data_IF_585920290929
#
_entry.id   IF_585920290929
#
_cell.length_a   1.000
_cell.length_b   1.000
_cell.length_c   1.000
_cell.angle_alpha   90.00
_cell.angle_beta   90.00
_cell.angle_gamma   90.00
#
_symmetry.space_group_name_H-M   'P 1'
#
loop_
_entity.id
_entity.type
_entity.pdbx_description
1 polymer ?
#
# COMPACT_ATOMS: atom_id res chain seq x y z
N UNK A 1 -30.58 -10.31 -0.70
CA UNK A 1 -29.79 -9.15 -0.12
C UNK A 1 -28.56 -9.33 -0.18
N UNK A 2 -28.27 -9.06 -1.55
CA UNK A 2 -26.82 -9.89 -1.15
C UNK A 2 -25.62 -8.37 -2.04
N UNK A 3 -25.26 -7.83 -1.25
CA UNK A 3 -24.24 -6.96 -1.49
C UNK A 3 -23.00 -7.49 -0.23
N UNK A 4 -22.39 -8.46 -1.12
CA UNK A 4 -20.92 -8.75 -0.31
C UNK A 4 -20.12 -8.44 -1.65
N UNK A 5 -18.69 -7.46 -1.39
CA UNK A 5 -18.54 -7.49 -2.66
C UNK A 5 -17.36 -8.38 -2.99
N UNK A 6 -18.20 -9.28 -4.16
CA UNK A 6 -17.93 -9.95 -5.16
C UNK A 6 -16.79 -9.75 -6.09
N UNK A 7 -15.28 -8.91 -5.62
CA UNK A 7 -14.60 -8.13 -6.59
C UNK A 7 -13.12 -8.75 -6.16
N UNK A 8 -13.08 -10.35 -5.78
CA UNK A 8 -11.71 -11.03 -5.70
C UNK A 8 -11.70 -11.57 -6.79
N UNK A 9 -11.20 -11.26 -8.22
CA UNK A 9 -10.55 -11.89 -8.67
C UNK A 9 -9.60 -11.21 -9.95
N UNK A 10 -9.65 -10.25 -10.36
CA UNK A 10 -8.84 -9.66 -11.63
C UNK A 10 -7.86 -8.80 -11.97
N UNK A 11 -7.46 -8.46 -10.79
CA UNK A 11 -6.37 -7.27 -10.36
C UNK A 11 -5.92 -7.61 -9.35
N UNK A 12 -5.54 -8.02 -8.41
CA UNK A 12 -4.52 -8.11 -7.80
C UNK A 12 -2.83 -7.84 -7.68
N UNK A 13 -2.32 -7.29 -7.32
CA UNK A 13 -1.36 -6.70 -8.08
C UNK A 13 -0.40 -7.09 -6.75
N UNK A 14 1.26 -7.74 -6.95
CA UNK A 14 2.17 -8.19 -6.29
C UNK A 14 3.23 -6.54 -6.26
N UNK A 15 3.57 -6.40 -5.04
CA UNK A 15 5.02 -5.31 -4.99
C UNK A 15 6.13 -6.37 -4.53
N UNK A 16 7.10 -5.87 -5.11
CA UNK A 16 8.27 -6.88 -4.41
C UNK A 16 9.10 -5.43 -4.35
N UNK A 17 10.04 -5.18 -3.53
CA UNK A 17 10.98 -4.19 -3.76
C UNK A 17 11.46 -3.87 -2.71
N UNK A 18 13.06 -3.37 -2.45
CA UNK A 18 14.31 -3.53 -1.20
C UNK A 18 13.89 -4.59 0.03
N UNK A 19 13.67 -6.03 -0.49
CA UNK A 19 13.25 -6.79 0.36
C UNK A 19 12.13 -6.83 0.79
N UNK A 20 11.12 -6.05 0.87
CA UNK A 20 9.12 -5.82 0.83
C UNK A 20 8.79 -6.69 0.19
N UNK A 21 7.58 -6.92 0.49
CA UNK A 21 6.28 -7.74 -0.51
C UNK A 21 5.49 -7.31 -0.08
N UNK A 22 4.69 -6.54 -0.91
CA UNK A 22 3.08 -6.64 -0.67
C UNK A 22 2.05 -6.73 -2.08
N UNK A 23 0.86 -6.65 -1.04
CA UNK A 23 0.14 -6.62 -2.34
C UNK A 23 -1.20 -6.14 -2.39
N UNK A 24 -1.77 -5.48 -3.33
CA UNK A 24 -3.05 -4.68 -3.54
C UNK A 24 -3.32 -4.56 -4.78
N UNK A 25 -4.82 -4.08 -4.96
CA UNK A 25 -5.92 -4.45 -5.59
C UNK A 25 -6.28 -2.95 -6.04
N UNK A 26 -6.74 -2.63 -7.45
CA UNK A 26 -7.35 -1.52 -8.07
C UNK A 26 -9.09 -1.59 -7.30
N UNK A 27 -9.25 -0.87 -6.75
CA UNK A 27 -10.69 -0.57 -5.90
C UNK A 27 -11.69 -0.08 -7.29
N UNK A 28 -13.46 -0.64 -7.38
CA UNK A 28 -14.11 -0.36 -8.60
C UNK A 28 -14.38 1.35 -9.00
N UNK A 29 -13.98 2.68 -7.86
CA UNK A 29 -13.41 3.47 -7.52
C UNK A 29 -12.76 3.77 -8.20
N UNK A 30 -11.25 3.50 -8.63
CA UNK A 30 -10.11 3.77 -9.05
C UNK A 30 -9.14 4.19 -8.01
N UNK A 31 -9.54 3.52 -6.16
CA UNK A 31 -8.72 3.95 -5.65
C UNK A 31 -7.87 2.56 -5.19
N UNK A 32 -6.56 2.55 -4.36
CA UNK A 32 -5.56 1.45 -4.67
C UNK A 32 -5.65 1.22 -3.27
N UNK A 33 -6.06 -0.33 -2.99
CA UNK A 33 -6.31 -0.85 -1.74
C UNK A 33 -5.30 -1.82 -1.32
N UNK A 34 -4.19 -1.55 -0.69
CA UNK A 34 -3.22 -2.30 -0.03
C UNK A 34 -3.36 -3.32 0.99
N UNK A 35 -3.19 -4.47 0.84
CA UNK A 35 -4.20 -5.52 1.39
C UNK A 35 -2.95 -5.40 2.97
N UNK A 36 -3.86 -5.97 4.07
CA UNK A 36 -3.30 -6.36 5.28
C UNK A 36 -1.92 -7.55 5.35
N UNK A 37 -0.75 -7.72 5.88
CA UNK A 37 -0.16 -7.92 5.71
C UNK A 37 1.35 -8.04 4.66
N UNK A 38 0.63 -6.74 4.13
CA UNK A 38 1.43 -5.92 2.85
C UNK A 38 2.80 -5.67 3.75
N UNK A 39 4.04 -6.05 3.23
CA UNK A 39 4.79 -4.98 3.63
C UNK A 39 5.34 -3.97 3.64
N UNK A 40 5.80 -2.84 4.39
CA UNK A 40 6.59 -1.52 4.30
C UNK A 40 7.48 -1.26 5.06
N UNK A 41 8.20 -0.52 4.77
CA UNK A 41 9.32 -0.15 4.83
C UNK A 41 9.25 0.90 5.97
N UNK A 42 10.04 0.32 7.19
CA UNK A 42 10.14 1.48 8.50
C UNK A 42 11.08 2.13 8.11
N UNK A 43 12.34 1.48 6.93
CA UNK A 43 13.51 2.85 6.73
C UNK A 43 12.71 4.28 5.51
N UNK A 44 13.05 5.14 6.61
CA UNK A 44 12.24 6.38 5.57
C UNK A 44 13.70 7.33 5.47
N UNK A 45 14.19 7.78 4.59
CA UNK A 45 15.17 8.55 4.00
C UNK A 45 14.95 10.35 5.06
N UNK A 46 15.31 11.22 5.25
CA UNK A 46 14.93 12.07 6.42
C UNK A 46 14.15 13.24 5.48
N UNK A 47 15.13 13.14 4.47
CA UNK A 47 14.14 14.32 3.02
C UNK A 47 12.92 13.45 1.99
N UNK A 48 12.13 12.22 2.91
CA UNK A 48 11.03 11.90 2.18
C UNK A 48 9.87 13.22 2.79
N UNK A 49 8.93 13.78 1.58
CA UNK A 49 7.83 14.33 1.61
C UNK A 49 6.70 13.75 1.71
N UNK A 50 6.48 12.51 1.94
CA UNK A 50 5.51 11.93 2.50
C UNK A 50 5.54 11.13 3.96
N UNK A 51 6.23 11.68 5.04
CA UNK A 51 6.52 11.17 6.34
C UNK A 51 5.21 11.50 6.90
N UNK A 52 4.48 13.07 6.87
CA UNK A 52 2.95 12.73 7.25
C UNK A 52 2.24 11.43 7.47
N UNK A 53 1.99 10.96 5.79
CA UNK A 53 1.38 9.81 5.58
C UNK A 53 1.48 8.94 6.09
N UNK A 54 2.70 8.51 6.30
CA UNK A 54 3.92 7.59 7.15
C UNK A 54 3.23 7.22 8.39
N UNK A 55 3.72 8.61 9.24
CA UNK A 55 3.71 8.90 10.73
C UNK A 55 2.47 8.78 10.82
N UNK A 56 1.16 9.12 10.44
CA UNK A 56 -0.43 8.88 10.63
C UNK A 56 -0.64 7.62 10.16
N UNK A 57 -0.57 6.54 9.12
CA UNK A 57 -0.59 5.20 9.12
C UNK A 57 -0.02 4.70 10.53
N UNK A 58 1.07 4.66 11.11
CA UNK A 58 1.55 4.40 12.18
C UNK A 58 0.78 4.61 13.24
N UNK A 59 0.55 6.31 13.40
CA UNK A 59 -0.04 6.64 14.78
C UNK A 59 -1.47 6.23 14.97
N UNK A 60 -1.87 5.41 13.30
CA UNK A 60 -3.61 4.72 13.50
C UNK A 60 -3.70 3.69 13.14
N UNK A 61 -2.01 3.34 14.02
CA UNK A 61 -1.92 1.78 14.45
C UNK A 61 -2.25 0.51 12.62
N UNK A 62 -2.52 1.15 11.73
CA UNK A 62 -2.41 0.42 10.56
C UNK A 62 -1.01 0.13 9.70
N UNK A 63 0.03 0.66 10.34
CA UNK A 63 1.30 -0.09 10.01
C UNK A 63 2.00 -0.79 11.26
N UNK A 64 2.32 -1.81 11.22
CA UNK A 64 2.68 -2.38 13.08
C UNK A 64 4.07 -3.33 12.31
N UNK A 65 5.05 -3.48 12.86
CA UNK A 65 6.38 -3.46 12.87
C UNK A 65 6.95 -3.78 11.31
N UNK A 66 6.47 -2.75 10.55
CA UNK A 66 6.88 -2.86 9.01
C UNK A 66 5.95 -3.49 8.10
N UNK A 67 4.75 -3.92 8.84
CA UNK A 67 3.49 -4.30 7.78
C UNK A 67 2.25 -4.48 7.98
N UNK A 68 1.54 -3.81 7.01
CA UNK A 68 0.17 -3.43 7.31
C UNK A 68 -0.64 -4.79 7.88
N UNK A 69 -1.56 -3.65 9.36
CA UNK A 69 -2.02 -4.78 10.13
C UNK A 69 -3.30 -4.70 9.10
N UNK A 70 -4.02 -4.01 8.52
CA UNK A 70 -5.53 -4.01 7.90
C UNK A 70 -5.19 -3.74 6.41
N UNK A 71 -6.30 -3.26 5.44
CA UNK A 71 -6.52 -2.49 4.46
C UNK A 71 -6.11 -1.49 4.49
N UNK A 72 -5.55 -0.82 3.11
CA UNK A 72 -5.33 0.67 3.73
C UNK A 72 -5.51 0.92 2.33
N UNK A 73 -6.73 1.39 1.74
CA UNK A 73 -7.14 2.58 0.79
C UNK A 73 -5.88 4.08 0.39
N UNK A 74 -5.55 3.61 -1.25
CA UNK A 74 -4.67 5.01 -1.07
C UNK A 74 -5.31 5.56 -2.88
N UNK A 75 -5.04 7.16 -2.66
CA UNK A 75 -5.85 7.52 -3.95
C UNK A 75 -5.36 6.79 -5.21
N UNK A 76 -4.29 6.52 -5.14
CA UNK A 76 -3.75 5.94 -6.64
C UNK A 76 -2.57 4.73 -6.09
N UNK A 77 -2.47 3.67 -7.20
CA UNK A 77 -1.40 2.93 -6.95
C UNK A 77 0.10 3.58 -7.18
N UNK A 78 0.31 4.41 -7.77
CA UNK A 78 2.07 5.15 -7.53
C UNK A 78 1.70 5.78 -5.88
N UNK A 79 0.68 6.59 -5.45
CA UNK A 79 0.33 7.07 -3.86
C UNK A 79 1.10 5.29 -3.24
N UNK A 80 0.53 4.33 -2.93
CA UNK A 80 0.45 3.60 -2.44
C UNK A 80 1.81 2.99 -2.34
N UNK A 81 2.34 2.72 -3.84
CA UNK A 81 3.72 2.23 -3.87
C UNK A 81 4.82 3.00 -3.19
N UNK A 82 4.91 4.34 -3.27
CA UNK A 82 5.97 4.85 -2.71
C UNK A 82 5.77 4.85 -1.13
N UNK A 83 4.33 4.44 -0.77
CA UNK A 83 4.54 4.69 0.93
C UNK A 83 4.82 3.44 1.05
N UNK A 84 4.37 2.31 0.98
CA UNK A 84 4.86 1.03 0.63
C UNK A 84 6.72 0.55 0.98
N UNK A 85 7.45 1.23 -0.35
CA UNK A 85 8.56 1.09 -0.38
C UNK A 85 9.27 2.52 0.65
N UNK A 86 8.58 3.30 0.99
CA UNK A 86 9.09 4.64 1.36
C UNK A 86 10.39 5.37 0.88
N UNK A 87 9.90 5.38 -0.65
CA UNK A 87 10.85 6.16 -1.62
C UNK A 87 10.13 6.86 -2.91
N UNK A 88 10.54 7.77 -3.41
CA UNK A 88 9.74 7.65 -4.69
C UNK A 88 10.31 6.71 -5.92
N UNK A 89 9.13 6.16 -6.68
CA UNK A 89 9.07 4.57 -6.99
C UNK A 89 7.84 4.87 -7.98
N UNK A 90 8.07 4.42 -9.24
CA UNK A 90 7.15 4.34 -10.17
C UNK A 90 6.38 3.26 -10.16
N UNK A 91 4.92 3.86 -9.76
CA UNK A 91 4.26 2.59 -9.04
C UNK A 91 3.64 1.73 -9.99
N UNK A 92 3.74 2.00 -10.99
CA UNK A 92 3.54 1.27 -12.34
C UNK A 92 4.13 0.35 -12.50
N UNK A 93 5.42 0.13 -12.51
CA UNK A 93 6.69 -0.65 -12.55
C UNK A 93 6.51 -1.32 -11.11
N UNK A 94 6.36 -0.76 -10.16
CA UNK A 94 6.58 -2.04 -8.91
C UNK A 94 5.39 -2.33 -8.46
N UNK A 95 4.16 -2.28 -8.84
CA UNK A 95 2.93 -3.12 -9.08
C UNK A 95 2.82 -4.09 -10.12
N UNK A 96 3.18 -5.15 -9.69
CA UNK A 96 3.39 -6.24 -11.20
C UNK A 96 2.34 -7.21 -11.01
#
# INVERSE_FOLDING_TARGET
MDDGPEKCRAGLFHLSGRGIEATGYEAADGSFVVCRESGFSMIEVASCPKKKLRAKLIAEGKVKNGVFTEDVSFTSKSGAAGCVLGASVDGVKAWK
#
